data_IF_882249074501
#
_entry.id   IF_882249074501
#
_cell.length_a   1.000
_cell.length_b   1.000
_cell.length_c   1.000
_cell.angle_alpha   90.00
_cell.angle_beta   90.00
_cell.angle_gamma   90.00
#
_symmetry.space_group_name_H-M   'P 1'
#
loop_
_entity.id
_entity.type
_entity.pdbx_description
1 polymer ?
#
# COMPACT_ATOMS: atom_id res chain seq x y z
N UNK A 1 -8.86 17.61 9.35
CA UNK A 1 -7.37 17.95 9.33
C UNK A 1 -6.69 16.86 9.30
N UNK A 2 -6.94 15.84 9.85
CA UNK A 2 -5.84 14.47 10.09
C UNK A 2 -6.05 14.20 8.74
N UNK A 3 -6.56 14.18 8.03
CA UNK A 3 -6.64 13.31 6.08
C UNK A 3 -5.45 14.19 5.25
N UNK A 4 -5.20 15.97 5.58
CA UNK A 4 -4.34 16.15 5.13
C UNK A 4 -2.49 15.91 5.42
N UNK A 5 -2.77 15.40 6.69
CA UNK A 5 -1.14 14.83 7.14
C UNK A 5 -1.22 13.37 6.37
N UNK A 6 -2.22 12.66 6.27
CA UNK A 6 -2.24 11.45 5.22
C UNK A 6 -2.00 11.95 3.85
N UNK A 7 -2.78 12.82 3.21
CA UNK A 7 -2.51 12.66 1.52
C UNK A 7 -0.90 13.15 1.61
N UNK A 8 -0.37 14.22 2.42
CA UNK A 8 1.00 14.89 2.21
C UNK A 8 2.05 13.51 2.98
N UNK A 9 1.82 12.57 3.81
CA UNK A 9 2.17 11.43 4.00
C UNK A 9 2.34 10.68 2.91
N UNK A 10 1.63 10.20 2.02
CA UNK A 10 1.61 9.30 1.13
C UNK A 10 2.71 9.52 -0.33
N UNK A 11 2.37 11.49 -0.27
CA UNK A 11 2.87 11.57 -1.43
C UNK A 11 4.51 12.10 -1.11
N UNK A 12 4.66 12.22 -0.02
CA UNK A 12 6.16 12.95 0.61
C UNK A 12 6.79 11.06 0.95
N UNK A 13 6.58 9.99 1.18
CA UNK A 13 7.10 9.00 0.70
C UNK A 13 7.34 8.80 -0.46
N UNK A 14 6.40 8.32 -1.68
CA UNK A 14 6.36 8.08 -2.60
C UNK A 14 7.30 8.70 -3.42
N UNK A 15 7.63 10.09 -2.95
CA UNK A 15 8.37 10.79 -3.59
C UNK A 15 10.19 10.22 -3.05
N UNK A 16 10.29 10.07 -1.69
CA UNK A 16 11.37 9.87 -0.94
C UNK A 16 11.94 8.38 -1.78
N UNK A 17 11.16 7.54 -1.98
CA UNK A 17 11.24 5.57 -2.14
C UNK A 17 11.73 6.45 -3.75
N UNK A 18 11.39 7.17 -5.04
CA UNK A 18 11.97 7.41 -6.05
C UNK A 18 12.78 8.23 -6.25
N UNK A 19 13.39 9.35 -4.96
CA UNK A 19 14.85 10.08 -4.95
C UNK A 19 15.69 9.01 -4.34
N UNK A 20 15.20 7.71 -3.62
CA UNK A 20 16.20 7.04 -3.05
C UNK A 20 16.40 6.16 -3.94
N UNK A 21 15.89 5.70 -4.83
CA UNK A 21 15.92 4.25 -5.73
C UNK A 21 15.01 4.40 -7.06
N UNK A 22 15.35 5.13 -8.00
CA UNK A 22 14.58 5.36 -9.27
C UNK A 22 15.08 4.25 -10.32
N UNK A 23 15.88 3.33 -10.08
CA UNK A 23 16.65 2.78 -10.97
C UNK A 23 16.36 1.23 -11.20
N UNK A 24 15.70 1.01 -9.71
CA UNK A 24 14.84 -0.18 -9.05
C UNK A 24 13.11 -0.39 -9.60
N UNK A 25 12.87 -0.97 -11.04
CA UNK A 25 11.55 -1.52 -11.32
C UNK A 25 10.54 -1.63 -9.94
N UNK A 26 10.60 -2.39 -9.25
CA UNK A 26 10.01 -2.37 -8.21
C UNK A 26 9.02 -1.53 -7.12
N UNK A 27 10.59 -0.39 -7.34
CA UNK A 27 10.40 0.89 -6.93
C UNK A 27 9.77 1.81 -7.15
N UNK A 28 9.33 1.57 -8.82
CA UNK A 28 8.38 2.35 -9.15
C UNK A 28 7.16 2.30 -8.79
N UNK A 29 6.65 0.81 -8.85
CA UNK A 29 6.00 -0.16 -8.36
C UNK A 29 4.94 0.63 -7.48
N UNK A 30 6.09 0.55 -6.31
CA UNK A 30 5.63 0.91 -4.90
C UNK A 30 5.19 2.23 -4.62
N UNK A 31 6.10 3.15 -5.75
CA UNK A 31 6.06 4.76 -5.41
C UNK A 31 4.40 4.84 -6.12
N UNK A 32 4.29 4.33 -7.02
CA UNK A 32 2.78 4.39 -7.87
C UNK A 32 1.82 4.00 -7.03
N UNK A 33 1.62 3.19 -6.24
CA UNK A 33 0.55 2.35 -5.00
C UNK A 33 0.35 3.69 -4.00
N UNK A 34 1.76 3.97 -3.37
CA UNK A 34 1.83 5.18 -2.76
C UNK A 34 0.84 6.73 -3.36
N UNK A 35 1.17 6.45 -4.40
CA UNK A 35 0.47 8.10 -4.96
C UNK A 35 -0.66 7.66 -5.28
N UNK A 36 -0.93 6.56 -6.18
CA UNK A 36 -2.23 6.71 -5.89
C UNK A 36 -3.35 6.71 -4.61
N UNK A 37 -2.96 5.93 -3.94
CA UNK A 37 -3.23 6.05 -2.33
C UNK A 37 -3.45 7.41 -1.99
N UNK A 38 -2.43 8.20 -2.26
CA UNK A 38 -2.65 9.36 -2.05
C UNK A 38 -3.45 10.60 -2.83
N UNK A 39 -3.38 10.11 -4.00
CA UNK A 39 -4.88 10.44 -4.91
C UNK A 39 -6.50 10.16 -4.45
N UNK A 40 -6.19 8.86 -3.85
CA UNK A 40 -7.63 8.40 -3.42
C UNK A 40 -7.85 9.12 -2.05
N UNK A 41 -7.03 9.25 -1.09
CA UNK A 41 -7.57 10.32 -0.13
C UNK A 41 -7.56 11.61 -0.19
N UNK A 42 -6.85 12.08 -1.16
CA UNK A 42 -7.19 13.85 -1.61
C UNK A 42 -8.53 13.88 -2.38
N UNK A 43 -9.24 12.73 -2.91
CA UNK A 43 -10.59 12.38 -3.47
C UNK A 43 -11.81 12.70 -2.49
N UNK A 44 -11.24 12.05 -1.64
CA UNK A 44 -12.34 12.09 -0.56
C UNK A 44 -12.51 13.52 0.59
N UNK A 45 -11.58 14.02 0.58
CA UNK A 45 -11.49 15.73 1.02
C UNK A 45 -11.69 16.55 0.19
N UNK A 46 -11.61 16.60 -1.11
CA UNK A 46 -11.80 17.49 -2.34
C UNK A 46 -13.09 18.08 -2.31
N UNK A 47 -14.19 17.61 -1.95
CA UNK A 47 -15.67 18.27 -2.06
C UNK A 47 -15.90 19.50 -0.60
N UNK A 48 -14.84 18.71 0.27
CA UNK A 48 -15.19 19.56 1.22
C UNK A 48 -13.98 20.49 1.85
N UNK A 49 -13.12 20.50 0.99
CA UNK A 49 -12.20 21.93 0.93
C UNK A 49 -13.04 22.96 0.06
N UNK A 50 -13.53 22.73 -1.15
CA UNK A 50 -13.76 23.10 -2.03
C UNK A 50 -14.80 24.36 -1.87
N UNK A 51 -15.79 23.48 -1.11
CA UNK A 51 -17.44 23.80 -1.17
C UNK A 51 -17.30 25.28 -0.63
N UNK A 52 -16.69 26.23 0.16
CA UNK A 52 -16.76 27.08 0.26
C UNK A 52 -15.57 28.05 0.08
N UNK A 53 -14.92 27.72 -0.87
CA UNK A 53 -13.71 28.53 -1.80
C UNK A 53 -14.31 28.23 -3.17
N UNK A 54 -14.86 27.42 -3.61
CA UNK A 54 -15.68 28.36 -5.51
C UNK A 54 -16.92 28.44 -5.78
N UNK A 55 -17.10 29.01 -6.37
CA UNK A 55 -18.22 29.29 -6.90
C UNK A 55 -19.44 27.92 -7.43
N UNK A 56 -20.84 27.67 -6.73
CA UNK A 56 -21.74 26.49 -6.53
C UNK A 56 -21.25 25.99 -8.07
N UNK A 57 -21.18 27.32 -9.26
CA UNK A 57 -21.40 26.61 -10.64
C UNK A 57 -20.49 25.93 -11.18
N UNK A 58 -19.21 25.71 -10.66
CA UNK A 58 -17.85 24.92 -10.30
C UNK A 58 -18.02 23.45 -9.94
N UNK A 59 -18.70 23.33 -8.95
CA UNK A 59 -18.70 22.42 -8.22
C UNK A 59 -19.28 21.03 -8.95
N UNK A 60 -19.84 20.65 -9.98
CA UNK A 60 -19.76 19.87 -10.72
C UNK A 60 -18.52 19.25 -11.40
N UNK A 61 -16.90 20.43 -12.08
CA UNK A 61 -16.14 19.85 -12.34
C UNK A 61 -15.22 19.60 -11.09
N UNK A 62 -15.59 20.39 -9.96
CA UNK A 62 -14.69 19.39 -8.65
C UNK A 62 -15.27 18.08 -8.15
N UNK A 63 -16.73 17.87 -8.61
CA UNK A 63 -16.79 15.94 -8.36
C UNK A 63 -16.51 15.34 -9.19
N UNK A 64 -16.74 15.38 -10.30
CA UNK A 64 -16.05 14.76 -11.49
C UNK A 64 -14.43 14.45 -11.46
N UNK A 65 -13.93 16.02 -10.74
CA UNK A 65 -12.45 15.53 -11.33
C UNK A 65 -12.13 14.42 -9.79
N UNK A 66 -12.73 14.53 -8.76
CA UNK A 66 -12.91 13.68 -7.57
C UNK A 66 -13.22 12.31 -7.62
N UNK A 67 -14.38 12.21 -8.79
CA UNK A 67 -14.84 10.80 -8.91
C UNK A 67 -13.68 10.33 -9.64
N UNK A 68 -12.72 10.65 -10.56
CA UNK A 68 -11.82 10.42 -11.63
C UNK A 68 -10.70 9.88 -10.88
N UNK A 69 -10.51 10.75 -9.96
CA UNK A 69 -9.21 10.26 -8.46
C UNK A 69 -9.26 9.03 -7.89
N UNK A 70 -10.46 9.49 -6.83
CA UNK A 70 -11.05 8.06 -6.77
C UNK A 70 -10.90 6.89 -7.45
N UNK A 71 -11.44 7.29 -8.65
CA UNK A 71 -11.42 5.58 -9.80
C UNK A 71 -10.20 5.20 -9.47
N UNK A 72 -8.96 6.05 -9.98
CA UNK A 72 -7.80 5.71 -10.37
C UNK A 72 -7.43 5.11 -8.86
N UNK A 73 -7.68 5.62 -7.99
CA UNK A 73 -6.86 5.18 -6.60
C UNK A 73 -7.46 3.11 -6.38
N UNK A 74 -8.75 3.39 -6.33
CA UNK A 74 -9.50 1.94 -6.12
C UNK A 74 -8.44 1.34 -7.36
N UNK A 75 -8.89 1.59 -8.71
CA UNK A 75 -8.54 0.45 -9.56
C UNK A 75 -6.83 0.03 -9.72
N UNK A 76 -6.44 1.02 -9.74
CA UNK A 76 -4.76 1.00 -10.44
C UNK A 76 -4.16 0.66 -9.26
N UNK A 77 -4.17 0.96 -7.82
CA UNK A 77 -3.51 1.08 -6.45
C UNK A 77 -3.15 -0.52 -6.66
N UNK A 78 -4.14 -1.56 -5.84
CA UNK A 78 -4.28 -2.70 -5.63
C UNK A 78 -3.11 -3.92 -6.43
N UNK A 79 -3.52 -3.38 -8.34
CA UNK A 79 -2.61 -3.32 -9.03
C UNK A 79 -0.65 -2.95 -8.98
N UNK A 80 -0.89 -1.94 -9.27
CA UNK A 80 0.59 -1.86 -8.62
C UNK A 80 1.20 -1.97 -7.27
N UNK A 81 0.29 -2.41 -6.12
CA UNK A 81 1.24 -3.30 -4.97
C UNK A 81 1.51 -4.68 -5.43
N UNK A 82 0.48 -5.35 -6.05
CA UNK A 82 0.42 -6.94 -6.50
C UNK A 82 1.60 -7.07 -7.59
N UNK A 83 1.83 -6.47 -8.70
CA UNK A 83 3.03 -5.80 -9.26
C UNK A 83 4.32 -5.75 -8.70
N UNK A 84 4.50 -5.03 -7.37
CA UNK A 84 5.36 -4.68 -6.70
C UNK A 84 5.96 -6.11 -6.00
N UNK A 85 5.02 -6.92 -5.45
CA UNK A 85 5.16 -7.85 -4.53
C UNK A 85 5.68 -8.93 -5.20
N UNK A 86 5.09 -8.78 -6.54
CA UNK A 86 5.62 -10.25 -7.90
C UNK A 86 7.33 -9.91 -7.91
N UNK A 87 7.49 -8.63 -8.56
CA UNK A 87 8.60 -8.12 -8.42
C UNK A 87 9.98 -8.35 -7.50
N UNK A 88 8.85 -8.16 -6.26
CA UNK A 88 10.10 -7.71 -4.75
C UNK A 88 10.44 -9.57 -4.81
N UNK A 89 9.55 -10.47 -4.73
CA UNK A 89 9.34 -11.70 -4.27
C UNK A 89 10.09 -12.35 -5.54
N UNK A 90 10.88 -11.79 -6.55
CA UNK A 90 11.33 -12.96 -7.77
C UNK A 90 10.63 -13.82 -8.67
N UNK A 91 9.65 -13.94 -7.70
CA UNK A 91 8.48 -15.10 -8.72
C UNK A 91 8.43 -14.62 -10.19
N UNK A 92 7.94 -13.94 -10.21
CA UNK A 92 7.61 -13.59 -12.10
C UNK A 92 8.17 -11.92 -12.62
N UNK A 93 8.97 -11.99 -13.59
CA UNK A 93 9.21 -10.89 -14.47
C UNK A 93 8.54 -10.78 -15.58
N UNK A 94 7.54 -10.84 -15.86
CA UNK A 94 6.94 -11.12 -17.62
C UNK A 94 5.94 -9.85 -17.41
N UNK A 95 6.25 -8.97 -17.98
CA UNK A 95 5.88 -7.67 -18.45
C UNK A 95 4.12 -8.14 -19.25
N UNK A 96 4.28 -9.14 -20.07
CA UNK A 96 2.84 -9.84 -20.32
C UNK A 96 2.04 -10.43 -19.23
N UNK A 97 2.04 -10.29 -18.19
CA UNK A 97 1.88 -11.00 -16.43
C UNK A 97 1.14 -9.47 -16.08
N UNK A 98 1.43 -8.47 -16.36
CA UNK A 98 1.35 -7.19 -15.82
C UNK A 98 0.61 -7.00 -16.57
N UNK A 99 0.16 -6.82 -17.77
CA UNK A 99 -0.59 -6.42 -19.01
C UNK A 99 -1.68 -6.82 -18.60
N UNK A 100 -2.08 -8.58 -18.03
CA UNK A 100 -2.92 -9.38 -17.71
C UNK A 100 -3.59 -8.98 -16.56
N UNK A 101 -2.87 -8.11 -15.32
CA UNK A 101 -3.38 -7.84 -14.40
C UNK A 101 -4.13 -6.74 -14.42
N UNK A 102 -3.99 -5.89 -15.92
CA UNK A 102 -4.99 -4.64 -16.09
C UNK A 102 -6.60 -4.45 -16.31
N UNK A 103 -6.14 -5.91 -16.94
CA UNK A 103 -7.61 -6.34 -17.76
C UNK A 103 -8.89 -6.24 -16.90
N UNK A 104 -9.16 -7.03 -15.49
CA UNK A 104 -9.92 -6.62 -14.89
C UNK A 104 -10.14 -5.12 -14.63
N UNK A 105 -9.38 -4.55 -14.54
CA UNK A 105 -9.65 -3.30 -14.05
C UNK A 105 -9.88 -2.14 -15.23
N UNK A 106 -9.62 -2.66 -16.61
CA UNK A 106 -10.22 -1.88 -17.62
C UNK A 106 -11.81 -2.51 -18.16
N UNK A 107 -12.19 -2.88 -17.45
CA UNK A 107 -13.00 -4.03 -17.43
C UNK A 107 -14.13 -3.14 -16.79
N UNK A 108 -13.50 -2.81 -15.31
CA UNK A 108 -14.32 -2.24 -14.35
C UNK A 108 -14.75 -0.49 -14.63
N UNK A 109 -13.58 0.28 -15.21
CA UNK A 109 -13.61 1.52 -16.16
C UNK A 109 -14.61 1.50 -17.03
N UNK A 110 -14.90 0.20 -18.01
CA UNK A 110 -16.03 0.96 -19.27
C UNK A 110 -17.07 0.21 -18.37
N UNK A 111 -16.99 -0.77 -17.28
CA UNK A 111 -18.76 -1.02 -16.95
C UNK A 111 -18.92 -0.28 -15.46
N UNK A 112 -18.69 -0.07 -14.77
CA UNK A 112 -18.82 0.89 -13.54
C UNK A 112 -19.10 2.40 -14.19
N UNK A 113 -20.26 2.85 -13.65
CA UNK A 113 -20.39 4.49 -13.83
C UNK A 113 -19.68 5.31 -12.62
N UNK A 114 -18.40 5.94 -13.15
CA UNK A 114 -17.96 7.03 -12.47
C UNK A 114 -18.48 8.19 -11.80
N UNK A 115 -18.80 7.93 -11.02
CA UNK A 115 -19.85 8.99 -10.09
C UNK A 115 -18.81 9.31 -8.59
N UNK A 116 -19.48 10.29 -8.16
CA UNK A 116 -18.61 10.64 -7.26
C UNK A 116 -19.39 10.30 -6.12
N UNK A 117 -18.61 9.68 -4.21
CA UNK A 117 -19.25 8.58 -3.91
C UNK A 117 -20.40 9.76 -2.95
N UNK A 118 -20.39 11.18 -2.97
CA UNK A 118 -21.21 11.88 -2.25
C UNK A 118 -22.27 11.60 -3.26
N UNK A 119 -22.61 11.45 -4.40
CA UNK A 119 -23.62 11.74 -4.97
C UNK A 119 -24.61 10.43 -5.36
N UNK A 120 -23.65 9.07 -4.79
CA UNK A 120 -24.46 7.80 -5.25
C UNK A 120 -25.11 7.43 -4.42
N UNK A 121 -26.28 6.73 -4.65
CA UNK A 121 -27.30 6.43 -3.59
C UNK A 121 -26.62 5.30 -2.96
N UNK A 122 -27.05 5.17 -1.30
CA UNK A 122 -26.56 3.84 -0.86
C UNK A 122 -26.86 2.17 -1.42
N UNK A 123 -27.07 2.16 -2.38
CA UNK A 123 -27.48 0.90 -3.44
C UNK A 123 -26.19 0.70 -4.04
N UNK A 124 -26.50 1.89 -4.70
CA UNK A 124 -25.57 2.33 -5.93
C UNK A 124 -24.16 1.76 -5.32
N UNK A 125 -23.66 2.82 -4.13
CA UNK A 125 -22.40 2.37 -3.51
C UNK A 125 -21.96 0.76 -3.08
N UNK A 126 -23.14 0.17 -2.54
CA UNK A 126 -22.94 -1.28 -2.02
C UNK A 126 -22.59 -1.98 -3.18
N UNK A 127 -23.32 -2.03 -4.23
CA UNK A 127 -22.90 -2.26 -5.56
C UNK A 127 -21.42 -1.90 -6.31
N UNK A 128 -21.20 -0.78 -6.14
CA UNK A 128 -20.16 -0.48 -6.58
C UNK A 128 -18.75 -0.99 -5.79
N UNK A 129 -18.36 -0.51 -4.79
CA UNK A 129 -17.81 -1.38 -3.27
C UNK A 129 -17.50 -2.84 -3.64
N UNK A 130 -19.09 -3.49 -3.81
CA UNK A 130 -19.27 -5.27 -3.69
C UNK A 130 -18.40 -5.68 -5.03
N UNK A 131 -18.17 -5.23 -6.04
CA UNK A 131 -17.97 -5.22 -7.51
C UNK A 131 -15.80 -5.45 -7.02
N UNK A 132 -15.65 -4.45 -6.62
CA UNK A 132 -14.13 -4.04 -6.20
C UNK A 132 -13.81 -4.87 -5.33
N UNK A 133 -14.81 -5.51 -4.44
CA UNK A 133 -14.11 -6.49 -3.41
C UNK A 133 -13.62 -7.83 -3.94
N UNK A 134 -14.50 -7.74 -4.69
CA UNK A 134 -14.36 -8.90 -5.41
C UNK A 134 -13.12 -9.02 -6.63
N UNK A 135 -12.69 -7.78 -6.89
CA UNK A 135 -11.54 -7.53 -7.74
C UNK A 135 -10.07 -7.55 -6.99
N UNK A 136 -10.48 -6.02 -6.62
CA UNK A 136 -9.21 -5.93 -5.43
C UNK A 136 -8.97 -6.60 -4.31
N UNK A 137 -9.84 -7.08 -3.97
CA UNK A 137 -9.12 -8.10 -2.18
C UNK A 137 -8.48 -9.20 -2.98
N UNK A 138 -8.55 -10.11 -3.72
CA UNK A 138 -7.68 -11.19 -4.19
C UNK A 138 -6.39 -10.44 -4.94
N UNK A 139 -6.09 -9.69 -5.24
CA UNK A 139 -5.13 -8.30 -5.69
C UNK A 139 -4.24 -7.59 -4.24
N UNK A 140 -4.98 -7.47 -3.43
CA UNK A 140 -3.97 -7.17 -1.91
C UNK A 140 -3.65 -8.37 -1.50
N UNK A 141 -4.51 -9.34 -1.28
CA UNK A 141 -4.18 -10.34 -0.59
C UNK A 141 -2.91 -11.67 -1.38
N UNK A 142 -3.13 -11.35 -1.87
CA UNK A 142 -1.69 -11.88 -2.99
C UNK A 142 -1.08 -11.41 -3.14
N UNK A 143 -0.67 -9.90 -2.98
CA UNK A 143 0.56 -8.73 -2.58
C UNK A 143 0.28 -9.32 -1.13
N UNK A 144 0.26 -9.84 -0.36
CA UNK A 144 0.49 -9.91 1.13
C UNK A 144 1.28 -11.20 1.07
N UNK A 145 0.28 -12.52 0.39
CA UNK A 145 1.13 -13.52 0.42
C UNK A 145 2.68 -13.71 -0.16
N UNK A 146 2.65 -12.83 -1.09
CA UNK A 146 3.77 -12.76 -1.97
C UNK A 146 4.94 -12.15 -1.06
N UNK A 147 4.76 -11.49 -0.49
CA UNK A 147 5.61 -10.46 0.48
C UNK A 147 6.34 -10.98 1.55
N UNK A 148 5.37 -11.58 2.20
CA UNK A 148 5.38 -12.82 3.43
C UNK A 148 6.08 -14.16 2.71
N UNK A 149 5.78 -14.69 1.66
CA UNK A 149 6.49 -15.79 0.94
C UNK A 149 8.24 -15.28 0.73
N UNK A 150 8.72 -14.12 0.06
CA UNK A 150 9.89 -13.12 0.06
C UNK A 150 10.85 -13.39 1.34
N UNK A 151 10.01 -13.33 2.25
CA UNK A 151 10.79 -13.23 3.73
C UNK A 151 10.91 -14.44 4.01
N UNK A 152 10.20 -15.60 3.75
CA UNK A 152 10.01 -16.87 4.42
C UNK A 152 11.34 -17.61 3.38
N UNK A 153 11.28 -17.09 2.33
CA UNK A 153 12.16 -18.06 1.47
C UNK A 153 13.88 -17.43 1.31
N UNK A 154 13.46 -16.70 2.00
CA UNK A 154 15.12 -15.37 1.81
C UNK A 154 15.94 -16.84 3.13
N UNK A 155 17.16 -16.60 2.50
CA UNK A 155 18.73 -17.25 3.42
C UNK A 155 19.14 -16.13 3.78
N UNK A 156 19.36 -15.39 3.51
CA UNK A 156 20.55 -14.47 3.66
C UNK A 156 20.19 -13.22 5.00
N UNK A 157 20.97 -13.49 5.95
CA UNK A 157 20.35 -13.01 7.58
C UNK A 157 19.76 -11.23 7.21
N UNK A 158 21.09 -10.58 6.52
CA UNK A 158 21.08 -8.97 6.29
C UNK A 158 19.70 -8.79 5.30
N UNK A 159 19.67 -9.29 4.64
CA UNK A 159 18.42 -9.33 3.35
C UNK A 159 16.93 -9.31 4.05
N UNK A 160 17.30 -10.71 5.22
CA UNK A 160 15.68 -11.32 5.94
C UNK A 160 15.30 -10.63 6.71
N UNK A 161 16.55 -9.35 7.18
CA UNK A 161 16.16 -8.23 8.20
C UNK A 161 15.34 -7.17 7.45
N UNK A 162 16.04 -6.79 6.23
CA UNK A 162 15.65 -5.94 5.43
C UNK A 162 13.66 -5.89 5.24
N UNK A 163 13.43 -7.02 4.15
CA UNK A 163 12.44 -7.78 3.93
C UNK A 163 11.39 -7.86 5.32
N UNK A 164 11.61 -8.08 6.26
CA UNK A 164 10.86 -8.12 7.65
C UNK A 164 10.50 -6.54 7.82
N UNK A 165 11.41 -5.81 7.65
CA UNK A 165 11.27 -4.30 7.99
C UNK A 165 9.49 -4.12 7.00
N UNK A 166 10.34 -4.04 5.40
CA UNK A 166 9.32 -3.98 4.43
C UNK A 166 7.96 -4.92 5.25
N UNK A 167 7.75 -5.97 5.38
CA UNK A 167 6.77 -6.65 5.15
C UNK A 167 5.68 -5.84 6.68
N UNK A 168 7.00 -5.38 7.86
CA UNK A 168 6.23 -4.75 8.85
C UNK A 168 5.25 -3.58 8.39
N UNK A 169 6.14 -2.85 7.45
CA UNK A 169 5.90 -1.45 6.88
C UNK A 169 4.54 -1.71 6.05
N UNK A 170 4.91 -2.94 5.26
CA UNK A 170 3.85 -2.59 3.89
C UNK A 170 2.74 -3.71 4.18
N UNK A 171 2.75 -4.51 4.57
CA UNK A 171 1.83 -5.82 5.06
C UNK A 171 0.82 -5.59 5.96
N UNK A 172 1.38 -4.44 7.01
CA UNK A 172 0.54 -3.90 8.23
C UNK A 172 -0.59 -3.06 7.24
N UNK A 173 -0.29 -1.68 6.65
CA UNK A 173 -0.91 -0.86 6.07
C UNK A 173 -2.05 -1.43 5.04
N UNK A 174 -1.69 -2.75 4.08
CA UNK A 174 -2.17 -3.68 3.12
C UNK A 174 -3.45 -4.16 4.15
N UNK A 175 -3.04 -4.76 5.04
CA UNK A 175 -4.33 -5.85 6.30
C UNK A 175 -5.19 -4.68 7.13
N UNK A 176 -4.84 -3.36 7.20
CA UNK A 176 -5.32 -2.14 7.66
C UNK A 176 -6.56 -1.65 6.05
N UNK A 177 -6.01 -1.49 5.01
CA UNK A 177 -6.15 -1.29 3.91
C UNK A 177 -7.73 -2.03 3.20
N UNK A 178 -7.34 -3.09 3.31
CA UNK A 178 -8.58 -4.16 3.04
C UNK A 178 -10.04 -4.02 3.29
N UNK A 179 -9.80 -4.81 4.92
CA UNK A 179 -11.26 -4.48 5.62
C UNK A 179 -11.74 -2.83 5.85
N UNK A 180 -11.33 -1.75 6.02
CA UNK A 180 -12.07 -0.70 5.86
C UNK A 180 -11.96 -0.25 4.59
N UNK A 181 -11.43 -0.09 4.11
CA UNK A 181 -11.52 0.50 2.40
C UNK A 181 -12.80 -0.58 1.53
N UNK A 182 -12.45 -1.93 1.55
CA UNK A 182 -13.13 -2.74 0.34
C UNK A 182 -14.64 -3.25 1.63
N UNK A 183 -13.99 -4.42 2.26
CA UNK A 183 -14.64 -5.23 3.15
C UNK A 183 -15.60 -4.81 3.89
N UNK A 184 -15.90 -4.03 4.99
CA UNK A 184 -16.61 -3.31 5.67
C UNK A 184 -17.34 -2.25 4.84
N UNK A 185 -17.18 -1.69 3.65
CA UNK A 185 -18.12 -0.96 2.99
C UNK A 185 -18.77 -1.85 2.50
N UNK A 186 -18.29 -2.84 1.63
CA UNK A 186 -19.10 -3.31 1.33
C UNK A 186 -20.64 -4.60 1.75
N UNK A 187 -19.99 -4.22 3.41
CA UNK A 187 -21.03 -4.53 4.33
C UNK A 187 -22.13 -3.89 4.57
N UNK A 188 -21.86 -2.53 4.23
CA UNK A 188 -22.89 -1.02 4.93
C UNK A 188 -22.52 -0.34 5.58
N UNK A 189 -20.83 -0.03 6.23
CA UNK A 189 -20.52 0.61 6.80
C UNK A 189 -19.65 1.59 6.05
N UNK A 190 -20.42 2.45 5.43
CA UNK A 190 -20.21 3.28 4.24
C UNK A 190 -18.76 3.84 4.99
N UNK A 191 -18.84 4.92 6.24
CA UNK A 191 -17.50 5.81 6.89
C UNK A 191 -16.65 4.45 7.11
N UNK A 192 -16.37 3.48 7.13
CA UNK A 192 -15.38 2.44 7.98
C UNK A 192 -13.56 2.94 7.02
N UNK A 193 -13.92 3.78 5.92
CA UNK A 193 -12.49 4.35 5.48
C UNK A 193 -11.94 5.74 6.75
N UNK A 194 -12.47 6.16 7.25
CA UNK A 194 -12.23 7.01 8.15
C UNK A 194 -11.25 6.86 9.46
N UNK A 195 -11.63 5.30 9.56
CA UNK A 195 -10.89 5.11 10.63
C UNK A 195 -9.46 4.84 10.51
N UNK A 196 -9.08 4.32 8.85
CA UNK A 196 -7.84 4.24 7.62
C UNK A 196 -7.26 5.79 8.24
N UNK A 197 -7.98 6.73 8.30
CA UNK A 197 -7.53 7.76 8.17
C UNK A 197 -6.98 8.24 9.73
N UNK A 198 -6.95 7.64 10.54
CA UNK A 198 -6.52 7.50 12.12
C UNK A 198 -4.67 6.74 11.57
N UNK A 199 -5.25 5.74 11.21
CA UNK A 199 -3.79 4.57 11.16
C UNK A 199 -2.64 5.41 10.48
N UNK A 200 -3.04 6.06 8.93
CA UNK A 200 -1.82 6.09 8.47
C UNK A 200 -0.97 7.43 9.10
N UNK A 201 -1.49 8.19 10.11
CA UNK A 201 -0.35 9.13 10.87
C UNK A 201 0.88 7.76 11.33
N UNK A 202 0.19 7.18 11.95
CA UNK A 202 0.70 6.10 12.80
C UNK A 202 1.58 5.13 12.22
N UNK A 203 1.47 4.55 11.04
CA UNK A 203 2.16 3.95 10.14
C UNK A 203 3.46 5.24 9.72
N UNK A 204 2.82 6.33 9.46
CA UNK A 204 3.77 7.09 8.86
C UNK A 204 4.84 7.34 9.98
N UNK A 205 4.21 7.85 11.22
CA UNK A 205 5.71 7.66 12.36
C UNK A 205 6.34 6.32 11.95
N UNK A 206 6.10 4.95 12.29
CA UNK A 206 6.51 3.95 12.26
C UNK A 206 7.40 3.42 10.70
N UNK A 207 7.16 4.37 10.08
CA UNK A 207 7.86 3.67 8.43
C UNK A 207 9.24 4.99 8.98
N UNK A 208 8.85 6.50 9.12
CA UNK A 208 10.03 7.59 9.29
C UNK A 208 11.07 6.90 10.58
N UNK A 209 10.62 6.50 11.55
CA UNK A 209 11.36 5.64 12.84
C UNK A 209 12.16 4.48 12.29
N UNK A 210 11.78 3.78 11.24
CA UNK A 210 12.07 2.49 10.45
C UNK A 210 12.85 3.31 9.19
N UNK A 211 12.81 3.98 8.09
CA UNK A 211 13.30 4.38 7.74
C UNK A 211 15.00 4.97 8.11
N UNK A 212 15.02 5.84 9.26
CA UNK A 212 16.09 6.53 10.04
C UNK A 212 16.52 4.99 10.61
N UNK A 213 16.55 4.36 11.37
CA UNK A 213 17.01 3.71 11.79
C UNK A 213 17.82 2.08 11.19
N UNK A 214 17.11 1.91 10.07
CA UNK A 214 17.53 0.66 9.75
C UNK A 214 17.88 1.10 7.78
N UNK A 215 18.18 2.24 7.42
CA UNK A 215 18.61 2.42 6.35
C UNK A 215 17.78 1.96 5.16
N UNK A 216 16.29 1.94 5.47
CA UNK A 216 15.39 0.97 4.31
C UNK A 216 15.48 1.92 3.01
N UNK A 217 16.16 0.84 1.90
CA UNK A 217 16.93 1.43 0.56
C UNK A 217 18.19 1.39 0.60
N UNK A 218 19.01 0.86 1.38
CA UNK A 218 20.55 0.27 1.12
C UNK A 218 21.83 1.71 1.39
N UNK A 219 21.42 3.08 1.78
CA UNK A 219 22.16 3.69 2.06
C UNK A 219 21.65 4.67 3.37
N UNK A 220 22.67 4.47 4.64
CA UNK A 220 22.89 4.42 5.83
C UNK A 220 23.27 6.19 5.77
N UNK A 221 21.82 6.68 6.18
CA UNK A 221 21.86 8.15 7.50
C UNK A 221 22.26 7.43 8.55
N UNK A 222 24.16 8.04 8.27
CA UNK A 222 24.86 7.84 9.37
C UNK A 222 24.13 8.50 10.65
N UNK A 223 23.63 7.84 11.54
CA UNK A 223 23.64 8.78 12.90
C UNK A 223 23.44 7.31 13.87
N UNK A 224 24.61 8.01 14.82
CA UNK A 224 25.52 6.74 15.99
C UNK A 224 24.13 6.69 16.64
N UNK A 225 24.34 4.92 16.74
CA UNK A 225 24.14 4.19 17.73
C UNK A 225 23.26 4.53 18.98
N UNK A 226 22.21 3.85 18.94
CA UNK A 226 21.05 3.63 20.31
C UNK A 226 20.79 1.94 19.70
N UNK A 227 21.06 0.83 20.42
CA UNK A 227 20.78 -0.48 20.79
C UNK A 227 19.59 -0.51 21.32
N UNK A 228 18.23 -1.08 21.31
CA UNK A 228 17.09 -0.96 21.94
C UNK A 228 16.51 -2.44 21.74
N UNK A 229 15.76 -2.69 22.36
CA UNK A 229 15.43 -3.75 22.62
C UNK A 229 14.44 -4.43 21.19
N UNK A 230 13.62 -3.51 20.61
CA UNK A 230 13.39 -4.01 19.08
C UNK A 230 14.71 -4.90 18.28
N UNK A 231 15.49 -4.61 18.50
CA UNK A 231 17.01 -5.26 17.71
C UNK A 231 16.68 -6.66 18.01
N UNK A 232 17.00 -7.11 19.54
CA UNK A 232 16.89 -8.25 19.91
C UNK A 232 15.38 -8.96 19.53
N UNK A 233 14.29 -8.34 19.18
CA UNK A 233 13.67 -8.98 18.68
C UNK A 233 13.03 -9.66 17.20
N UNK A 234 13.70 -8.65 16.77
CA UNK A 234 14.08 -8.49 15.21
C UNK A 234 14.96 -9.87 14.88
N UNK A 235 16.29 -9.51 15.69
CA UNK A 235 17.59 -10.44 15.35
C UNK A 235 16.88 -12.15 15.81
N UNK A 236 15.50 -12.34 16.84
CA UNK A 236 15.33 -13.30 17.00
C UNK A 236 14.33 -13.92 16.14
N UNK A 237 13.12 -13.46 15.94
CA UNK A 237 12.45 -13.58 14.69
C UNK A 237 12.99 -14.12 13.76
N UNK A 238 14.40 -13.08 13.15
CA UNK A 238 15.15 -13.48 11.71
C UNK A 238 15.71 -14.99 12.24
N UNK A 239 16.44 -15.49 13.44
CA UNK A 239 16.95 -16.61 13.85
C UNK A 239 16.27 -17.62 13.80
N UNK A 240 14.99 -17.57 14.33
CA UNK A 240 13.97 -18.36 14.55
C UNK A 240 13.44 -18.70 13.29
N UNK A 241 13.23 -17.84 12.50
CA UNK A 241 13.49 -18.41 11.14
C UNK A 241 14.14 -19.17 10.50
N UNK A 242 15.32 -18.89 10.40
CA UNK A 242 16.77 -19.79 9.95
C UNK A 242 16.68 -21.18 10.52
N UNK A 243 16.63 -21.25 11.85
CA UNK A 243 16.78 -22.75 12.70
C UNK A 243 15.56 -23.87 11.92
N UNK A 244 14.20 -23.04 11.02
CA UNK A 244 13.54 -24.07 9.95
C UNK A 244 14.66 -24.94 9.37
N UNK A 245 15.60 -24.51 9.14
CA UNK A 245 16.29 -25.34 7.85
C UNK A 245 17.40 -26.51 8.51
N UNK A 246 16.79 -27.69 8.69
CA UNK A 246 18.01 -28.57 8.93
C UNK A 246 18.93 -29.04 8.51
N UNK A 247 19.29 -28.24 7.15
CA UNK A 247 20.20 -28.67 6.40
C UNK A 247 21.53 -27.44 6.63
N UNK A 248 20.95 -26.48 6.89
CA UNK A 248 22.13 -25.39 7.95
C UNK A 248 22.40 -26.02 9.48
N UNK A 249 21.93 -26.52 9.86
CA UNK A 249 22.69 -27.43 11.56
C UNK A 249 23.99 -28.20 11.36
N UNK A 250 22.84 -28.96 9.95
CA UNK A 250 24.74 -30.06 9.42
C UNK A 250 25.90 -29.41 8.87
N UNK A 251 25.87 -28.00 8.65
CA UNK A 251 27.21 -27.26 7.94
C UNK A 251 27.94 -26.34 9.54
N UNK A 252 27.03 -26.02 10.71
CA UNK A 252 28.02 -25.75 12.20
C UNK A 252 28.47 -26.46 12.72
N UNK A 253 28.13 -28.04 12.36
CA UNK A 253 29.18 -28.96 13.23
C UNK A 253 29.80 -29.92 12.94
N UNK A 254 30.22 -28.87 11.73
CA UNK A 254 32.42 -29.48 11.01
C UNK A 254 33.08 -28.47 10.85
#
# INVERSE_FOLDING_TARGET
>A
MYMVGTILGLFVTATIILIKDYETESTWWLAGFLFLCGLGAFSSVTASIFNNIIDPKYMDLVYYISARLSVSAHYLAPVCILIYAMLYSNLINNKIVYLLLFIPEILCYILLPIKNNDLKTTTELLQYIGILCIVEVPYLFSAIVLLIYSFVKEKYYLIKKYKFVNIVIIVSGLIYVTPFNFILRALGMENSWELFSILIPIHFVIFIYFANKFAVFGDTMKFDKYKFAFENIIDYICRLSSTFDPLLQLKLTH
#
